data_IF_211190708315
#
_entry.id   IF_211190708315
#
_cell.length_a   1.000
_cell.length_b   1.000
_cell.length_c   1.000
_cell.angle_alpha   90.00
_cell.angle_beta   90.00
_cell.angle_gamma   90.00
#
_symmetry.space_group_name_H-M   'P 1'
#
loop_
_entity.id
_entity.type
_entity.pdbx_description
1 polymer ?
#
# COMPACT_ATOMS: atom_id res chain seq x y z
N UNK A 1 0.57 -5.45 -17.62
CA UNK A 1 0.36 -6.05 -16.45
C UNK A 1 0.45 -5.06 -15.49
N UNK A 2 -0.51 -5.36 -14.69
CA UNK A 2 -0.49 -4.13 -13.59
C UNK A 2 -0.08 -5.67 -12.65
N UNK A 3 1.65 -5.36 -12.10
CA UNK A 3 1.56 -6.11 -10.99
C UNK A 3 1.08 -5.76 -9.38
N UNK A 4 0.57 -6.89 -9.00
CA UNK A 4 -0.07 -6.59 -7.65
C UNK A 4 1.03 -6.21 -6.43
N UNK A 5 0.89 -5.10 -6.01
CA UNK A 5 1.47 -4.71 -4.64
C UNK A 5 1.10 -5.16 -3.29
N UNK A 6 2.01 -6.21 -3.14
CA UNK A 6 1.35 -6.96 -1.43
C UNK A 6 1.76 -6.05 -0.84
N UNK A 7 2.97 -5.34 -0.61
CA UNK A 7 3.27 -4.42 0.34
C UNK A 7 4.28 -3.44 -0.12
N UNK A 8 4.16 -1.55 1.06
CA UNK A 8 4.69 -0.65 0.83
C UNK A 8 5.20 -0.32 1.86
N UNK A 9 6.60 -0.23 2.00
CA UNK A 9 7.50 0.30 2.94
C UNK A 9 7.58 1.95 3.01
N UNK A 10 7.27 2.92 4.10
CA UNK A 10 8.17 4.11 3.93
C UNK A 10 8.51 5.02 4.51
N UNK A 11 9.89 5.43 4.24
CA UNK A 11 11.12 5.75 5.70
C UNK A 11 12.31 5.44 5.02
N UNK A 12 12.75 6.01 5.18
CA UNK A 12 14.43 6.31 4.77
C UNK A 12 15.57 4.93 5.01
N UNK A 13 14.97 4.09 6.07
CA UNK A 13 15.57 2.41 6.15
C UNK A 13 14.15 1.96 6.33
N UNK A 14 13.91 0.84 4.74
CA UNK A 14 12.81 0.63 5.04
C UNK A 14 12.77 -0.67 6.01
N UNK A 15 13.63 -1.06 6.86
CA UNK A 15 13.89 -2.18 7.94
C UNK A 15 13.14 -1.65 9.17
N UNK A 16 14.34 -0.49 9.76
CA UNK A 16 14.19 -0.16 11.21
C UNK A 16 13.10 0.94 11.57
N UNK A 17 13.39 1.98 10.68
CA UNK A 17 12.36 3.15 10.97
C UNK A 17 11.52 3.31 9.80
N UNK A 18 10.35 2.05 9.31
CA UNK A 18 9.91 2.47 8.18
C UNK A 18 8.04 2.13 8.42
N UNK A 19 7.32 2.61 8.24
CA UNK A 19 5.84 2.51 8.13
C UNK A 19 5.67 1.48 6.62
N UNK A 20 5.14 0.43 7.36
CA UNK A 20 4.99 -0.92 6.68
C UNK A 20 2.95 -0.88 6.46
N UNK A 21 2.41 -1.28 5.64
CA UNK A 21 1.53 -1.42 5.24
C UNK A 21 1.48 -2.69 4.16
N UNK A 22 0.85 -3.39 4.53
CA UNK A 22 0.54 -4.95 3.40
C UNK A 22 -0.65 -5.19 3.01
N UNK A 23 -1.19 -5.73 1.97
CA UNK A 23 -2.41 -6.38 1.76
C UNK A 23 -3.07 -7.27 2.99
N UNK A 24 -4.20 -7.47 3.15
CA UNK A 24 -4.67 -8.28 4.20
C UNK A 24 -4.49 -7.60 5.62
N UNK A 25 -3.38 -6.51 6.07
CA UNK A 25 -3.41 -6.11 7.40
C UNK A 25 -4.30 -5.38 8.08
N UNK A 26 -4.90 -5.51 9.35
CA UNK A 26 -6.27 -5.33 9.82
C UNK A 26 -5.90 -3.45 10.19
N UNK A 27 -6.42 -2.57 10.24
CA UNK A 27 -6.00 -1.26 10.59
C UNK A 27 -7.29 -0.94 11.28
N UNK A 28 -7.64 0.71 11.60
CA UNK A 28 -8.42 1.56 12.04
C UNK A 28 -10.02 1.18 11.69
N UNK A 29 -10.86 1.06 12.75
CA UNK A 29 -12.19 0.73 12.72
C UNK A 29 -12.28 -1.12 12.24
N UNK A 30 -11.83 -2.00 12.45
CA UNK A 30 -11.99 -3.24 11.22
C UNK A 30 -11.52 -3.55 10.23
N UNK A 31 -11.25 -2.28 9.57
CA UNK A 31 -10.64 -2.32 7.77
C UNK A 31 -9.79 -3.14 7.67
N UNK A 32 -9.89 -3.64 6.70
CA UNK A 32 -8.22 -4.24 6.18
C UNK A 32 -7.98 -3.81 5.24
N UNK A 33 -6.56 -2.98 4.86
CA UNK A 33 -5.89 -3.26 3.88
C UNK A 33 -6.41 -4.61 2.75
N UNK A 34 -6.88 -3.58 0.88
CA UNK A 34 -7.48 -4.52 0.13
C UNK A 34 -6.70 -4.36 -1.45
N UNK A 35 -6.19 -2.83 -1.26
CA UNK A 35 -5.34 -2.45 -2.25
C UNK A 35 -4.29 -1.55 -2.45
N UNK A 36 -3.54 -1.63 -2.58
CA UNK A 36 -2.21 -0.88 -2.87
C UNK A 36 -1.95 -0.88 -4.61
N UNK A 37 -1.95 0.42 -5.16
CA UNK A 37 -2.01 1.14 -6.50
C UNK A 37 -1.32 2.22 -6.54
N UNK A 38 -0.18 1.60 -7.68
CA UNK A 38 0.26 3.00 -8.08
C UNK A 38 -0.56 3.49 -9.36
N UNK A 39 -0.54 4.73 -9.16
CA UNK A 39 -1.47 5.55 -10.36
C UNK A 39 0.14 6.36 -10.69
N UNK A 40 0.31 5.79 -12.15
CA UNK A 40 0.87 6.30 -13.18
C UNK A 40 1.38 7.75 -13.47
N UNK A 41 -0.06 8.10 -13.15
CA UNK A 41 -0.24 9.67 -13.88
C UNK A 41 0.57 11.00 -12.81
N UNK A 42 0.37 10.11 -11.80
CA UNK A 42 1.49 11.29 -10.37
C UNK A 42 2.40 10.63 -9.47
N UNK A 43 3.02 9.47 -10.17
CA UNK A 43 3.79 8.75 -9.64
C UNK A 43 3.40 8.51 -8.21
N UNK A 44 2.33 8.09 -7.60
CA UNK A 44 2.26 7.60 -6.24
C UNK A 44 1.26 6.55 -5.49
N UNK A 45 1.66 6.48 -4.71
CA UNK A 45 1.12 4.62 -4.40
C UNK A 45 -0.17 4.67 -3.45
N UNK A 46 -2.02 4.73 -3.67
CA UNK A 46 -2.83 5.16 -2.97
C UNK A 46 -3.07 3.53 -2.32
N UNK A 47 -3.47 3.47 -1.16
CA UNK A 47 -3.95 2.42 0.04
C UNK A 47 -5.08 2.29 -0.10
N UNK A 48 -6.26 1.32 -0.14
CA UNK A 48 -7.73 1.41 0.02
C UNK A 48 -7.96 0.51 0.84
N UNK A 49 -8.91 1.10 2.00
CA UNK A 49 -9.13 -0.19 3.02
C UNK A 49 -10.98 -0.72 2.94
N UNK A 50 -11.02 -1.78 3.18
CA UNK A 50 -12.16 -2.57 3.07
C UNK A 50 -12.77 -2.92 4.39
N UNK A 51 -14.08 -2.74 4.12
CA UNK A 51 -14.99 -3.60 5.86
C UNK A 51 -16.16 -3.54 5.00
N UNK A 52 -16.25 -5.21 5.85
CA UNK A 52 -17.72 -5.35 4.66
C UNK A 52 -17.74 -5.54 3.15
N UNK A 53 -18.34 -4.96 2.61
CA UNK A 53 -18.81 -4.60 1.04
C UNK A 53 -17.93 -3.65 0.51
N UNK A 54 -17.51 -2.70 1.83
CA UNK A 54 -17.78 -1.01 1.53
C UNK A 54 -16.05 -1.25 1.20
N UNK A 55 -15.48 -0.66 0.01
CA UNK A 55 -13.90 -0.24 -0.74
C UNK A 55 -13.95 1.54 -0.34
N UNK A 56 -13.00 2.16 0.22
CA UNK A 56 -12.63 3.40 0.31
C UNK A 56 -10.98 3.94 0.65
N UNK A 57 -10.94 4.86 -0.49
CA UNK A 57 -9.64 5.51 -0.14
C UNK A 57 -8.88 5.66 1.16
N UNK A 58 -7.94 5.29 1.60
CA UNK A 58 -7.28 5.60 2.85
C UNK A 58 -6.08 6.67 3.14
N UNK A 59 -4.70 6.35 2.11
CA UNK A 59 -3.81 7.35 2.22
C UNK A 59 -3.49 6.95 1.02
N UNK A 60 -2.31 7.91 0.55
CA UNK A 60 -1.38 8.43 -0.16
C UNK A 60 -0.34 8.90 -0.63
N UNK A 61 0.70 8.29 -0.89
CA UNK A 61 1.64 8.70 -1.27
C UNK A 61 2.79 8.84 -2.18
N UNK A 62 3.30 10.25 -2.44
CA UNK A 62 3.94 11.00 -3.62
C UNK A 62 5.30 10.05 -3.37
N UNK A 63 5.70 9.80 -5.10
CA UNK A 63 7.09 9.72 -5.32
C UNK A 63 8.36 10.70 -4.69
N UNK A 64 8.12 11.70 -3.78
CA UNK A 64 9.16 12.46 -2.72
C UNK A 64 9.49 11.59 -1.63
N UNK A 65 8.93 10.66 -1.30
CA UNK A 65 8.81 9.56 -0.54
C UNK A 65 10.05 8.86 -0.32
N UNK A 66 10.60 8.08 0.25
CA UNK A 66 11.37 6.90 0.54
C UNK A 66 10.90 5.58 -0.05
N UNK A 67 10.50 4.94 -0.60
CA UNK A 67 9.56 3.88 -0.82
C UNK A 67 9.64 2.80 -1.13
N UNK A 68 9.57 1.61 -0.45
CA UNK A 68 10.46 0.31 -0.94
C UNK A 68 8.75 -0.54 -1.34
N UNK A 69 8.91 -1.15 -2.60
CA UNK A 69 7.61 -1.61 -3.02
C UNK A 69 8.15 -3.70 -3.15
N UNK A 70 7.37 -4.47 -2.05
CA UNK A 70 7.25 -5.57 -2.69
C UNK A 70 5.59 -6.05 -3.30
N UNK A 71 5.98 -6.81 -4.52
CA UNK A 71 5.37 -7.22 -5.12
C UNK A 71 4.58 -8.78 -4.60
N UNK A 72 3.57 -9.26 -5.45
CA UNK A 72 3.08 -10.42 -5.53
C UNK A 72 4.25 -11.20 -6.24
N UNK A 73 4.39 -12.11 -6.23
CA UNK A 73 5.67 -13.75 -7.34
C UNK A 73 4.58 -14.33 -6.98
N UNK A 74 3.43 -14.56 -7.66
CA UNK A 74 2.47 -15.51 -8.37
C UNK A 74 3.58 -15.88 -9.47
N UNK A 75 3.94 -16.68 -10.05
CA UNK A 75 4.14 -17.50 -11.22
C UNK A 75 3.36 -18.51 -11.88
#
# INVERSE_FOLDING_TARGET
MSSVVRKISIGTNYKDDAMHYSVGQEVYGGHRICYIVLDDSDNSYNIYIKKEEEVMPWKKFNCNMAISVEYDLEY
#
